data_IF_591387966397
#
_entry.id   IF_591387966397
#
_cell.length_a   1.000
_cell.length_b   1.000
_cell.length_c   1.000
_cell.angle_alpha   90.00
_cell.angle_beta   90.00
_cell.angle_gamma   90.00
#
_symmetry.space_group_name_H-M   'P 1'
#
loop_
_entity.id
_entity.type
_entity.pdbx_description
1 polymer ?
#
# COMPACT_ATOMS: atom_id res chain seq x y z
N UNK A 1 -3.53 1.80 23.36
CA UNK A 1 -3.93 2.81 22.17
C UNK A 1 -3.01 2.69 20.64
N UNK A 2 -3.24 2.09 19.96
CA UNK A 2 -2.32 1.89 19.17
C UNK A 2 -1.45 2.83 18.48
N UNK A 3 0.01 2.85 18.79
CA UNK A 3 0.97 3.81 18.69
C UNK A 3 1.04 3.77 17.45
N UNK A 4 1.26 4.99 16.49
CA UNK A 4 0.60 5.46 15.14
C UNK A 4 2.46 4.76 15.09
N UNK A 5 2.21 3.88 14.60
CA UNK A 5 3.65 3.00 13.23
C UNK A 5 3.86 3.88 12.38
N UNK A 6 4.74 4.57 12.22
CA UNK A 6 4.59 5.43 10.83
C UNK A 6 5.41 3.89 10.22
N UNK A 7 4.50 3.70 9.26
CA UNK A 7 5.26 2.28 8.12
C UNK A 7 5.61 3.08 6.95
N UNK A 8 6.95 2.83 7.12
CA UNK A 8 8.14 3.20 5.78
C UNK A 8 7.69 2.34 5.03
N UNK A 9 6.90 3.49 3.85
CA UNK A 9 6.39 1.96 2.98
C UNK A 9 7.59 3.01 1.59
N UNK A 10 8.93 1.53 1.84
CA UNK A 10 9.89 1.00 0.76
C UNK A 10 9.31 1.00 -0.57
N UNK A 11 8.16 1.60 -1.34
CA UNK A 11 7.32 1.39 -2.57
C UNK A 11 8.85 0.86 -3.98
N UNK A 12 8.53 -0.10 -4.39
CA UNK A 12 9.40 -0.28 -5.90
C UNK A 12 9.30 0.62 -6.76
N UNK A 13 9.89 1.23 -7.67
CA UNK A 13 10.08 2.16 -8.53
C UNK A 13 8.82 2.03 -9.55
N UNK A 14 8.41 1.18 -10.38
CA UNK A 14 7.03 0.61 -10.81
C UNK A 14 5.51 0.80 -9.67
N UNK A 15 5.75 0.61 -8.63
CA UNK A 15 4.55 1.02 -7.59
C UNK A 15 5.01 2.17 -7.66
N UNK A 16 5.93 3.29 -7.83
CA UNK A 16 5.85 4.51 -7.14
C UNK A 16 5.42 5.27 -8.47
N UNK A 17 5.50 4.70 -9.70
CA UNK A 17 4.96 5.32 -10.83
C UNK A 17 3.68 4.91 -11.44
N UNK A 18 3.06 3.78 -10.73
CA UNK A 18 1.69 3.66 -10.88
C UNK A 18 1.13 4.69 -10.19
N UNK A 19 1.83 5.08 -8.77
CA UNK A 19 1.29 5.63 -7.85
C UNK A 19 0.59 7.38 -8.17
N UNK A 20 2.04 7.50 -9.27
CA UNK A 20 1.78 8.90 -9.31
C UNK A 20 1.11 9.27 -10.39
N UNK A 21 0.82 8.06 -11.65
CA UNK A 21 -0.21 7.53 -12.69
C UNK A 21 -1.69 7.90 -12.43
N UNK A 22 -2.17 7.07 -11.24
CA UNK A 22 -2.90 7.16 -10.45
C UNK A 22 -3.35 8.63 -9.27
N UNK A 23 -2.51 9.27 -8.94
CA UNK A 23 -2.72 10.15 -8.54
C UNK A 23 -3.14 12.06 -9.40
N UNK A 24 -2.31 11.46 -10.56
CA UNK A 24 -3.01 12.60 -11.64
C UNK A 24 -4.09 12.22 -12.36
N UNK A 25 -4.62 11.06 -12.78
CA UNK A 25 -5.93 10.75 -12.64
C UNK A 25 -6.90 11.37 -12.73
N UNK A 26 -6.92 11.03 -10.58
CA UNK A 26 -7.59 11.53 -9.85
C UNK A 26 -7.78 13.21 -9.42
N UNK A 27 -6.58 13.97 -10.01
CA UNK A 27 -6.39 15.16 -9.40
C UNK A 27 -5.95 15.10 -7.92
N UNK A 28 -5.10 14.52 -7.39
CA UNK A 28 -4.61 14.02 -6.45
C UNK A 28 -2.98 14.21 -6.13
N UNK A 29 -2.33 14.31 -4.81
CA UNK A 29 -1.35 13.86 -4.41
C UNK A 29 -0.71 12.65 -4.44
N UNK A 30 0.28 12.01 -4.60
CA UNK A 30 1.13 10.45 -4.46
C UNK A 30 0.65 10.26 -3.02
N UNK A 31 1.25 10.87 -2.13
CA UNK A 31 0.85 11.24 -1.23
C UNK A 31 -0.34 10.81 -0.42
N UNK A 32 -1.47 11.71 -0.85
CA UNK A 32 -2.43 11.95 -0.27
C UNK A 32 -3.61 10.07 -0.76
N UNK A 33 -2.86 9.85 -1.83
CA UNK A 33 -2.99 7.77 -2.45
C UNK A 33 -2.94 7.70 -1.83
N UNK A 34 -1.85 7.58 -1.61
CA UNK A 34 -0.95 6.34 -0.20
C UNK A 34 -1.14 6.26 0.97
N UNK A 35 -1.85 7.39 1.31
CA UNK A 35 -2.54 7.41 2.93
C UNK A 35 -3.70 7.05 2.87
N UNK A 36 -4.66 7.06 1.81
CA UNK A 36 -6.16 6.76 1.26
C UNK A 36 -5.82 5.10 1.06
N UNK A 37 -5.09 4.66 0.72
CA UNK A 37 -4.81 3.11 0.06
C UNK A 37 -4.61 2.38 1.59
N UNK A 38 -3.42 3.30 2.43
CA UNK A 38 -2.71 2.66 3.65
C UNK A 38 -4.07 2.50 5.11
N UNK A 39 -5.04 3.65 4.96
CA UNK A 39 -6.07 3.89 5.34
C UNK A 39 -7.71 2.90 5.36
N UNK A 40 -7.91 2.91 4.54
CA UNK A 40 -8.85 2.34 3.95
C UNK A 40 -8.76 0.47 3.57
N UNK A 41 -7.32 0.16 2.93
CA UNK A 41 -7.00 -1.20 2.70
C UNK A 41 -6.30 -1.84 3.66
N UNK A 42 -5.53 -1.68 4.21
CA UNK A 42 -3.54 -1.99 4.54
C UNK A 42 -4.11 -2.20 5.86
N UNK A 43 -4.30 -0.51 6.63
CA UNK A 43 -4.28 -0.56 8.07
C UNK A 43 -5.02 -1.77 9.21
N UNK A 44 -6.37 -2.30 8.44
CA UNK A 44 -6.45 -3.38 9.08
C UNK A 44 -6.06 -4.52 8.81
N UNK A 45 -5.57 -4.90 7.79
CA UNK A 45 -4.74 -6.20 7.50
C UNK A 45 -3.43 -6.26 7.80
N UNK A 46 -2.57 -5.20 9.22
CA UNK A 46 -1.66 -5.24 9.33
C UNK A 46 -1.16 -6.40 10.37
N UNK A 47 -1.93 -6.83 10.76
CA UNK A 47 -1.98 -7.86 11.98
C UNK A 47 -1.40 -9.11 11.20
N UNK A 48 -2.49 -9.47 10.39
CA UNK A 48 -2.17 -10.31 8.44
C UNK A 48 -1.30 -10.77 8.18
N UNK A 49 -0.80 -9.68 7.75
CA UNK A 49 0.48 -9.04 7.08
C UNK A 49 1.53 -9.59 8.12
N UNK A 50 1.90 -9.02 9.06
CA UNK A 50 2.92 -9.38 10.13
C UNK A 50 2.63 -11.12 10.29
N UNK A 51 1.55 -11.77 10.92
CA UNK A 51 1.68 -13.12 10.98
C UNK A 51 2.03 -13.71 9.91
N UNK A 52 1.78 -13.35 8.62
CA UNK A 52 2.37 -14.46 7.19
C UNK A 52 3.74 -14.11 7.30
N UNK A 53 4.36 -13.17 7.80
CA UNK A 53 6.02 -12.80 7.65
C UNK A 53 6.64 -13.93 8.13
N UNK A 54 5.76 -14.32 9.39
CA UNK A 54 6.24 -15.28 10.32
C UNK A 54 6.19 -16.46 10.04
N UNK A 55 5.23 -16.86 9.09
CA UNK A 55 4.83 -18.29 8.56
C UNK A 55 5.80 -18.42 7.67
N UNK A 56 6.36 -17.44 6.57
CA UNK A 56 6.51 -17.60 5.50
C UNK A 56 8.40 -16.93 5.77
N UNK A 57 8.56 -16.07 6.50
CA UNK A 57 9.69 -15.51 6.70
C UNK A 57 9.81 -14.45 5.44
N UNK A 58 8.55 -14.26 4.75
CA UNK A 58 8.83 -12.87 3.95
C UNK A 58 8.81 -11.60 4.83
N UNK A 59 9.63 -10.77 4.65
CA UNK A 59 9.40 -9.83 5.36
C UNK A 59 8.41 -8.83 5.01
N UNK A 60 7.54 -8.19 6.52
CA UNK A 60 6.70 -7.60 6.22
C UNK A 60 6.56 -6.91 5.56
N UNK A 61 8.03 -5.70 5.33
CA UNK A 61 7.71 -4.25 4.42
C UNK A 61 7.53 -5.11 3.26
N UNK A 62 7.90 -5.91 2.36
CA UNK A 62 7.55 -6.77 1.04
C UNK A 62 6.52 -7.30 0.44
N UNK A 63 5.82 -7.86 1.97
CA UNK A 63 4.45 -8.15 2.14
C UNK A 63 3.15 -6.82 2.06
N UNK A 64 3.79 -5.71 2.81
CA UNK A 64 2.97 -4.81 2.34
C UNK A 64 2.95 -4.10 1.11
N UNK A 65 4.30 -4.15 0.23
CA UNK A 65 4.65 -3.85 -1.20
C UNK A 65 3.92 -4.40 -2.02
N UNK A 66 3.68 -5.54 -1.85
CA UNK A 66 2.90 -6.81 -2.99
C UNK A 66 1.31 -6.30 -2.34
N UNK A 67 0.64 -6.26 -1.35
CA UNK A 67 -0.61 -5.94 -0.98
C UNK A 67 -0.35 -4.10 -1.70
N UNK A 68 0.54 -3.11 -1.29
CA UNK A 68 -0.47 -2.03 -2.11
C UNK A 68 0.13 -2.08 -3.35
N UNK A 69 1.03 -2.45 -4.50
CA UNK A 69 0.70 -2.67 -5.44
C UNK A 69 -0.58 -3.21 -6.35
N UNK A 70 -1.03 -4.52 -5.51
CA UNK A 70 -2.30 -4.62 -5.76
C UNK A 70 -3.63 -4.15 -5.61
N UNK A 71 -3.72 -3.47 -4.58
CA UNK A 71 -4.81 -2.46 -4.35
C UNK A 71 -4.67 -1.57 -5.34
N UNK A 72 -3.54 -0.58 -5.37
CA UNK A 72 -3.58 0.57 -6.62
C UNK A 72 -3.56 -0.14 -8.05
N UNK A 73 -3.30 -1.03 -8.49
CA UNK A 73 -3.54 -2.14 -9.20
C UNK A 73 -5.21 -1.80 -9.59
N UNK A 74 -5.76 -3.12 -8.50
CA UNK A 74 -7.58 -2.81 -8.68
C UNK A 74 -8.10 -1.30 -8.77
N UNK A 75 -7.42 -0.21 -8.23
CA UNK A 75 -8.30 0.43 -8.14
C UNK A 75 -8.11 1.41 -9.51
N UNK A 76 -7.07 1.22 -10.39
CA UNK A 76 -6.47 1.92 -11.45
C UNK A 76 -7.37 0.88 -12.64
N UNK A 77 -7.78 0.06 -12.41
CA UNK A 77 -8.79 -0.97 -13.24
C UNK A 77 -10.13 -0.66 -13.00
N UNK A 78 -10.58 -0.37 -11.57
CA UNK A 78 -12.04 -0.18 -11.07
C UNK A 78 -12.56 1.39 -11.99
N UNK A 79 -11.92 2.32 -12.38
CA UNK A 79 -11.94 3.59 -12.75
C UNK A 79 -12.03 3.46 -14.57
N UNK A 80 -12.38 2.09 -14.66
CA UNK A 80 -12.25 1.83 -16.14
C UNK A 80 -13.33 1.99 -16.61
#
# INVERSE_FOLDING_TARGET
MDENKEFELNLSDETQQMLEQYAEKQGSTPEDVAEYIIYEFLRNQLHVIEKRSEETGVPVSELVNIQFSKILTFLMHKDH
#
